data_IF_180800516421
#
_entry.id   IF_180800516421
#
_cell.length_a   1.000
_cell.length_b   1.000
_cell.length_c   1.000
_cell.angle_alpha   90.00
_cell.angle_beta   90.00
_cell.angle_gamma   90.00
#
_symmetry.space_group_name_H-M   'P 1'
#
loop_
_entity.id
_entity.type
_entity.pdbx_description
1 polymer ?
#
# COMPACT_ATOMS: atom_id res chain seq x y z
N UNK A 1 10.68 1.00 -3.54
CA UNK A 1 10.00 1.65 -1.88
C UNK A 1 9.29 3.16 -2.48
N UNK A 2 8.33 3.41 -2.01
CA UNK A 2 7.64 4.78 -2.16
C UNK A 2 6.72 4.59 -1.11
N UNK A 3 6.50 5.93 -0.45
CA UNK A 3 5.11 6.53 0.60
C UNK A 3 3.93 6.47 -0.31
N UNK A 4 3.21 5.93 0.72
CA UNK A 4 1.62 6.60 0.48
C UNK A 4 1.35 6.71 1.74
N UNK A 5 -0.39 7.11 1.62
CA UNK A 5 -0.91 8.00 2.73
C UNK A 5 -2.60 7.95 2.05
N UNK A 6 -3.20 7.04 2.84
CA UNK A 6 -4.68 6.82 2.88
C UNK A 6 -5.66 7.80 3.88
N UNK A 7 -6.55 8.59 3.42
CA UNK A 7 -7.14 9.47 4.24
C UNK A 7 -8.70 8.91 4.55
N UNK A 8 -9.06 7.59 3.81
CA UNK A 8 -10.00 7.04 3.99
C UNK A 8 -10.21 5.53 4.13
N UNK A 9 -11.58 4.81 4.63
CA UNK A 9 -11.46 3.41 4.76
C UNK A 9 -12.00 3.07 3.21
N UNK A 10 -12.36 4.18 2.05
CA UNK A 10 -12.61 3.22 0.50
C UNK A 10 -11.03 3.62 -0.30
N UNK A 11 -10.32 4.30 0.23
CA UNK A 11 -8.90 4.45 -0.40
C UNK A 11 -8.26 3.08 0.21
N UNK A 12 -8.58 2.94 1.45
CA UNK A 12 -7.53 1.55 1.53
C UNK A 12 -8.56 0.49 0.77
N UNK A 13 -9.52 0.36 0.48
CA UNK A 13 -9.93 -0.65 -0.12
C UNK A 13 -9.31 -0.75 -1.40
N UNK A 14 -9.45 0.83 -2.42
CA UNK A 14 -9.07 0.52 -3.51
C UNK A 14 -6.89 0.64 -3.46
N UNK A 15 -6.61 0.92 -2.41
CA UNK A 15 -5.53 0.38 -2.54
C UNK A 15 -5.10 -1.46 -2.40
N UNK A 16 -6.00 -1.61 -1.48
CA UNK A 16 -5.91 -3.30 -1.40
C UNK A 16 -6.26 -3.87 -2.97
N UNK A 17 -7.04 -3.34 -3.57
CA UNK A 17 -7.61 -4.18 -4.97
C UNK A 17 -6.63 -3.58 -5.66
N UNK A 18 -5.65 -2.60 -6.25
CA UNK A 18 -4.71 -2.43 -6.42
C UNK A 18 -3.66 -3.12 -6.18
N UNK A 19 -3.08 -3.58 -4.82
CA UNK A 19 -2.20 -4.41 -4.11
C UNK A 19 -2.17 -6.46 -5.07
N UNK A 20 -3.59 -6.14 -4.70
CA UNK A 20 -4.19 -7.74 -4.91
C UNK A 20 -3.79 -8.27 -6.33
N UNK A 21 -3.86 -7.17 -7.28
CA UNK A 21 -3.32 -7.29 -9.01
C UNK A 21 -2.11 -7.48 -8.92
N UNK A 22 -1.34 -7.03 -8.26
CA UNK A 22 0.05 -7.47 -8.16
C UNK A 22 0.17 -8.55 -8.07
N UNK A 23 0.87 -9.43 -9.03
CA UNK A 23 1.84 -10.48 -9.19
C UNK A 23 2.87 -10.81 -7.99
N UNK A 24 3.52 -9.82 -7.52
CA UNK A 24 4.44 -9.81 -6.42
C UNK A 24 3.89 -9.59 -5.24
N UNK A 25 4.83 -9.54 -3.88
CA UNK A 25 4.57 -9.65 -3.00
C UNK A 25 4.49 -7.87 -2.94
N UNK A 26 3.88 -7.40 -2.04
CA UNK A 26 3.28 -6.26 -1.25
C UNK A 26 3.25 -5.59 0.00
N UNK A 27 4.51 -5.55 0.80
CA UNK A 27 4.34 -5.14 2.13
C UNK A 27 4.06 -3.30 2.31
N UNK A 28 3.47 -3.34 3.34
CA UNK A 28 2.86 -1.81 3.73
C UNK A 28 3.98 -1.97 5.49
N UNK A 29 4.54 -0.69 5.51
CA UNK A 29 5.43 -0.77 6.60
C UNK A 29 5.33 0.84 6.98
N UNK A 30 5.08 0.87 8.41
CA UNK A 30 4.92 1.76 9.46
C UNK A 30 5.80 1.33 10.68
N UNK A 31 7.39 2.14 11.28
CA UNK A 31 7.74 2.34 12.36
C UNK A 31 8.53 0.89 12.10
N UNK A 32 7.97 -0.22 13.37
CA UNK A 32 8.19 -1.43 12.92
C UNK A 32 7.49 -2.43 12.72
N UNK A 33 6.41 -2.38 11.95
CA UNK A 33 5.23 -3.21 12.14
C UNK A 33 5.09 -3.36 10.45
N UNK A 34 5.31 -4.32 10.11
CA UNK A 34 5.06 -4.81 8.80
C UNK A 34 3.66 -5.59 8.32
N UNK A 35 3.09 -5.32 7.28
CA UNK A 35 2.01 -6.22 7.08
C UNK A 35 1.77 -6.53 5.88
N UNK A 36 1.35 -7.40 4.76
CA UNK A 36 0.91 -7.78 3.79
C UNK A 36 0.05 -6.86 3.67
N UNK A 37 0.31 -5.96 2.44
CA UNK A 37 -0.66 -4.96 1.44
C UNK A 37 -1.79 -5.39 0.92
N UNK A 38 -1.76 -6.48 0.53
CA UNK A 38 -3.49 -7.10 0.01
C UNK A 38 -4.38 -7.70 1.08
N UNK A 39 -3.72 -7.37 2.51
CA UNK A 39 -4.87 -7.36 3.43
C UNK A 39 -5.71 -6.54 4.11
N UNK A 40 -6.89 -6.32 3.63
CA UNK A 40 -7.59 -4.96 3.95
C UNK A 40 -7.93 -4.57 5.74
N UNK A 41 -7.83 -5.67 6.08
CA UNK A 41 -8.04 -5.38 7.57
C UNK A 41 -6.43 -5.04 8.41
N UNK A 42 -5.65 -5.52 7.73
CA UNK A 42 -4.31 -4.86 7.88
C UNK A 42 -4.02 -3.51 7.68
N UNK A 43 -4.12 -3.42 6.62
CA UNK A 43 -4.27 -1.51 6.13
C UNK A 43 -4.61 -0.83 6.92
N UNK A 44 -6.07 -1.49 7.14
CA UNK A 44 -7.13 -0.50 8.00
C UNK A 44 -6.33 -0.35 9.78
N UNK A 45 -5.62 -1.57 10.12
CA UNK A 45 -5.13 -1.34 11.39
C UNK A 45 -4.13 -0.67 11.54
N UNK A 46 -3.55 -0.54 10.32
CA UNK A 46 -2.32 0.15 10.37
C UNK A 46 -1.93 1.53 10.20
N UNK A 47 -3.45 2.12 9.96
CA UNK A 47 -4.19 3.28 10.23
C UNK A 47 -3.66 4.28 8.75
N UNK A 48 -5.13 4.68 8.87
CA UNK A 48 -5.73 5.60 7.73
C UNK A 48 -5.18 7.13 8.44
N UNK A 49 -4.89 7.72 7.23
CA UNK A 49 -4.36 9.23 7.88
C UNK A 49 -2.77 9.33 8.12
N UNK A 50 -2.08 8.15 7.56
CA UNK A 50 -0.93 8.28 8.42
C UNK A 50 -0.02 7.76 6.80
N UNK A 51 0.90 8.35 7.32
CA UNK A 51 2.67 7.74 6.30
C UNK A 51 2.91 6.10 6.10
N UNK A 52 2.98 5.52 5.15
CA UNK A 52 3.14 4.20 5.04
C UNK A 52 4.03 3.83 3.81
N UNK A 53 4.95 3.29 4.25
CA UNK A 53 6.00 2.63 3.44
C UNK A 53 5.51 1.25 2.45
N UNK A 54 5.31 1.66 1.20
CA UNK A 54 5.40 0.51 0.29
C UNK A 54 6.91 -0.15 -0.38
N UNK A 55 6.55 -1.78 -0.08
CA UNK A 55 7.81 -2.42 -0.27
C UNK A 55 7.55 -3.14 -1.67
N UNK A 56 8.01 -3.38 -2.79
CA UNK A 56 7.62 -4.34 -3.98
C UNK A 56 8.80 -5.29 -3.80
N UNK A 57 8.43 -6.66 -4.31
CA UNK A 57 8.95 -7.79 -3.79
C UNK A 57 10.27 -7.97 -5.40
N UNK A 58 8.94 -7.38 -6.47
CA UNK A 58 9.19 -7.16 -7.68
C UNK A 58 9.58 -5.79 -8.27
N UNK A 59 10.20 -4.70 -8.49
CA UNK A 59 10.36 -3.45 -8.49
C UNK A 59 10.16 -3.30 -9.83
N UNK A 60 9.95 -4.15 -11.01
CA UNK A 60 9.51 -3.91 -12.42
C UNK A 60 8.43 -3.70 -13.02
N UNK A 61 7.78 -4.62 -11.87
CA UNK A 61 6.31 -4.13 -11.82
C UNK A 61 5.87 -2.74 -11.27
N UNK A 62 5.48 -1.63 -12.42
CA UNK A 62 5.10 -0.53 -12.04
C UNK A 62 3.86 -0.44 -12.06
N UNK A 63 3.30 -1.62 -12.27
CA UNK A 63 1.62 -1.71 -12.42
C UNK A 63 0.56 -0.82 -11.21
N UNK A 64 1.40 -1.87 -9.99
CA UNK A 64 1.09 -0.80 -9.10
C UNK A 64 1.20 0.15 -8.67
N UNK A 65 2.35 0.75 -8.65
CA UNK A 65 2.93 2.29 -8.60
C UNK A 65 1.96 3.36 -9.57
N UNK A 66 1.85 2.93 -10.44
CA UNK A 66 1.13 3.70 -11.52
C UNK A 66 -0.75 3.45 -10.81
N UNK A 67 -0.90 2.65 -10.39
CA UNK A 67 -2.93 2.57 -9.89
C UNK A 67 -2.70 3.50 -8.45
N UNK A 68 -1.56 3.39 -7.97
CA UNK A 68 -1.81 3.77 -6.37
C UNK A 68 -1.07 5.30 -6.15
N UNK A 69 -0.55 6.05 -7.46
CA UNK A 69 0.15 7.05 -7.71
C UNK A 69 -0.68 7.89 -6.76
N UNK A 70 -1.93 8.27 -6.58
CA UNK A 70 -2.87 9.48 -6.22
C UNK A 70 -2.51 9.60 -4.87
N UNK A 71 -2.39 8.06 -4.06
CA UNK A 71 -2.10 8.06 -2.53
C UNK A 71 -0.31 8.31 -2.72
N UNK A 72 0.39 8.43 -3.06
CA UNK A 72 1.96 8.75 -3.19
C UNK A 72 2.18 10.15 -2.56
N UNK A 73 2.95 10.20 -1.13
CA UNK A 73 3.22 11.17 -0.66
C UNK A 73 4.77 11.41 -1.27
N UNK A 74 5.39 12.62 -1.10
CA UNK A 74 6.67 13.26 -0.92
C UNK A 74 7.70 12.61 -0.47
#
# INVERSE_FOLDING_TARGET
MFKIRLENTAEAEEFVKAAAQCGGDVDLHSGVVYIDGKSLLGVIAMGIKREMSVHLNNPEDYSLKKAVQKFVVA
#
